data_IF_782826849807
#
_entry.id   IF_782826849807
#
_cell.length_a   1.000
_cell.length_b   1.000
_cell.length_c   1.000
_cell.angle_alpha   90.00
_cell.angle_beta   90.00
_cell.angle_gamma   90.00
#
_symmetry.space_group_name_H-M   'P 1'
#
loop_
_entity.id
_entity.type
_entity.pdbx_description
1 polymer ?
#
# COMPACT_ATOMS: atom_id res chain seq x y z
N UNK A 1 -45.27 17.17 -15.11
CA UNK A 1 -44.85 16.88 -16.61
C UNK A 1 -43.20 16.55 -16.56
N UNK A 2 -43.14 15.12 -15.91
CA UNK A 2 -41.62 14.37 -15.95
C UNK A 2 -41.10 14.52 -17.09
N UNK A 3 -39.62 15.44 -17.10
CA UNK A 3 -38.86 14.91 -18.57
C UNK A 3 -38.26 13.96 -17.80
N UNK A 4 -38.54 12.48 -18.36
CA UNK A 4 -37.57 11.60 -18.61
C UNK A 4 -36.37 12.29 -19.99
N UNK A 5 -35.09 11.78 -18.81
CA UNK A 5 -34.26 11.81 -19.36
C UNK A 5 -34.10 10.79 -20.49
N UNK A 6 -33.77 10.74 -21.70
CA UNK A 6 -33.12 9.68 -22.69
C UNK A 6 -32.45 8.84 -22.08
N UNK A 7 -32.25 7.63 -21.35
CA UNK A 7 -31.08 6.74 -21.41
C UNK A 7 -30.45 6.64 -22.92
N UNK A 8 -29.55 6.65 -23.30
CA UNK A 8 -28.61 6.52 -24.41
C UNK A 8 -27.59 5.30 -23.80
N UNK A 9 -28.31 3.69 -23.71
CA UNK A 9 -27.83 2.92 -23.99
C UNK A 9 -27.02 2.34 -25.10
N UNK A 10 -26.15 3.19 -26.14
CA UNK A 10 -25.51 2.18 -26.43
C UNK A 10 -24.39 1.57 -26.27
N UNK A 11 -25.15 0.28 -26.01
CA UNK A 11 -24.57 -1.70 -26.70
C UNK A 11 -24.34 -1.76 -27.77
N UNK A 12 -22.47 -0.82 -28.00
CA UNK A 12 -21.61 -1.40 -29.07
C UNK A 12 -20.86 -0.46 -29.08
N UNK A 13 -19.64 -0.56 -28.77
CA UNK A 13 -18.44 0.71 -28.89
C UNK A 13 -17.51 0.17 -27.63
N UNK A 14 -17.49 -0.24 -26.62
CA UNK A 14 -16.61 -0.21 -25.16
C UNK A 14 -15.66 -1.21 -25.75
N UNK A 15 -14.47 -1.13 -25.78
CA UNK A 15 -13.15 -2.30 -25.80
C UNK A 15 -12.99 -2.83 -24.36
N UNK A 16 -13.56 -3.16 -23.99
CA UNK A 16 -13.90 -3.41 -22.51
C UNK A 16 -12.73 -4.54 -22.32
N UNK A 17 -12.27 -5.52 -22.88
CA UNK A 17 -10.71 -5.97 -23.12
C UNK A 17 -9.25 -5.42 -23.13
N UNK A 18 -9.39 -3.88 -23.92
CA UNK A 18 -7.95 -3.26 -23.63
C UNK A 18 -8.88 -1.75 -22.73
N UNK A 19 -9.52 -1.76 -22.05
CA UNK A 19 -9.44 -1.32 -20.69
C UNK A 19 -8.85 -1.96 -19.95
N UNK A 20 -9.50 -2.98 -19.56
CA UNK A 20 -8.98 -4.67 -18.36
C UNK A 20 -7.34 -4.38 -18.68
N UNK A 21 -7.08 -4.48 -20.02
CA UNK A 21 -5.33 -4.72 -20.32
C UNK A 21 -4.94 -3.33 -19.56
N UNK A 22 -4.88 -2.39 -20.23
CA UNK A 22 -3.82 -1.30 -19.74
C UNK A 22 -4.47 -0.71 -18.12
N UNK A 23 -5.37 -0.83 -18.01
CA UNK A 23 -5.65 -0.87 -16.39
C UNK A 23 -4.99 -2.13 -15.61
N UNK A 24 -5.07 -3.29 -15.98
CA UNK A 24 -4.19 -4.49 -15.50
C UNK A 24 -2.68 -3.44 -15.48
N UNK A 25 -2.02 -2.97 -16.54
CA UNK A 25 -0.82 -2.34 -16.86
C UNK A 25 -0.29 -1.62 -15.91
N UNK A 26 -1.60 -0.66 -15.19
CA UNK A 26 -1.34 0.04 -14.51
C UNK A 26 -1.19 -0.20 -12.75
N UNK A 27 -1.99 -1.26 -12.78
CA UNK A 27 -1.58 -1.69 -11.40
C UNK A 27 -0.48 -2.60 -10.84
N UNK A 28 0.36 -2.79 -11.89
CA UNK A 28 1.79 -3.34 -11.41
C UNK A 28 2.43 -2.53 -10.84
N UNK A 29 1.99 -1.09 -11.13
CA UNK A 29 2.70 -0.20 -10.29
C UNK A 29 2.38 -0.53 -8.58
N UNK A 30 0.76 -1.31 -8.52
CA UNK A 30 0.44 -2.18 -7.17
C UNK A 30 1.19 -2.80 -6.76
N UNK A 31 1.62 -3.84 -7.53
CA UNK A 31 2.35 -5.24 -7.37
C UNK A 31 3.62 -4.62 -7.37
N UNK A 32 4.50 -3.58 -7.45
CA UNK A 32 6.09 -3.64 -7.29
C UNK A 32 5.79 -2.54 -5.51
N UNK A 33 5.03 -1.97 -5.64
CA UNK A 33 5.14 -1.64 -4.22
C UNK A 33 4.44 -2.81 -3.17
N UNK A 34 3.86 -3.66 -3.39
CA UNK A 34 3.83 -4.58 -2.76
C UNK A 34 5.39 -5.53 -2.20
N UNK A 35 5.94 -5.68 -3.75
CA UNK A 35 7.17 -6.39 -4.01
C UNK A 35 8.01 -5.71 -3.39
N UNK A 36 8.22 -4.55 -3.62
CA UNK A 36 9.56 -3.85 -2.60
C UNK A 36 9.11 -3.27 -1.44
N UNK A 37 8.08 -3.48 -0.76
CA UNK A 37 7.71 -3.94 0.74
C UNK A 37 8.18 -4.88 1.55
N UNK A 38 7.34 -6.02 0.72
CA UNK A 38 8.47 -7.64 1.28
C UNK A 38 9.42 -7.83 0.67
N UNK A 39 10.34 -7.61 0.12
CA UNK A 39 11.44 -7.64 -0.04
C UNK A 39 12.67 -7.41 1.20
N UNK A 40 12.19 -6.68 1.53
CA UNK A 40 13.11 -6.35 2.93
C UNK A 40 12.61 -7.41 4.13
N UNK A 41 11.84 -8.03 4.55
CA UNK A 41 11.70 -8.96 4.96
C UNK A 41 12.50 -9.85 5.35
N UNK A 42 13.05 -10.84 3.80
CA UNK A 42 13.95 -11.46 3.68
C UNK A 42 15.61 -11.03 3.77
N UNK A 43 15.44 -9.99 3.88
CA UNK A 43 17.15 -9.56 3.41
C UNK A 43 18.06 -8.45 4.72
N UNK A 44 16.33 -8.52 6.30
CA UNK A 44 17.67 -7.91 7.54
C UNK A 44 18.62 -8.69 8.11
N UNK A 45 18.81 -9.62 8.24
CA UNK A 45 19.85 -10.72 8.30
C UNK A 45 21.06 -10.13 7.84
N UNK A 46 21.12 -10.12 6.21
CA UNK A 46 22.06 -9.95 5.22
C UNK A 46 22.14 -8.67 5.26
N UNK A 47 21.43 -7.60 5.73
CA UNK A 47 22.09 -6.12 5.81
C UNK A 47 22.91 -5.50 7.48
N UNK A 48 22.20 -6.54 8.03
CA UNK A 48 22.91 -5.91 9.60
C UNK A 48 24.21 -7.01 9.32
N UNK A 49 24.91 -8.00 8.59
CA UNK A 49 25.84 -8.77 8.41
C UNK A 49 26.63 -7.70 7.49
N UNK A 50 26.49 -7.39 6.20
CA UNK A 50 27.23 -6.76 5.20
C UNK A 50 27.61 -5.24 5.72
N UNK A 51 26.72 -4.45 6.36
CA UNK A 51 26.97 -3.22 6.93
C UNK A 51 27.49 -3.10 8.35
N UNK A 52 27.52 -3.89 8.82
CA UNK A 52 27.79 -3.70 10.55
C UNK A 52 26.71 -2.73 11.78
N UNK A 53 25.72 -3.04 10.93
CA UNK A 53 24.08 -1.88 11.67
C UNK A 53 24.17 -1.98 13.44
N UNK A 54 24.25 -0.97 13.30
CA UNK A 54 23.29 -1.13 15.07
C UNK A 54 21.98 -1.33 14.70
N UNK A 55 21.37 -1.41 15.91
CA UNK A 55 19.79 -2.06 15.99
C UNK A 55 19.21 -0.50 15.21
N UNK A 56 19.48 0.82 15.23
CA UNK A 56 18.68 2.10 15.14
C UNK A 56 19.41 2.39 13.69
N UNK A 57 20.32 1.82 13.49
CA UNK A 57 20.74 1.80 11.59
C UNK A 57 19.83 1.27 11.42
N UNK A 58 20.01 0.04 11.36
CA UNK A 58 19.02 -1.08 10.60
C UNK A 58 17.63 -0.79 10.81
N UNK A 59 17.21 -0.59 11.49
CA UNK A 59 15.66 0.49 11.70
C UNK A 59 15.55 1.37 10.84
N UNK A 60 16.43 2.13 10.32
CA UNK A 60 16.15 3.49 9.51
C UNK A 60 16.90 2.60 7.85
N UNK A 61 17.49 2.02 7.84
CA UNK A 61 17.91 1.32 6.46
C UNK A 61 16.66 0.88 5.92
N UNK A 62 15.43 0.28 7.04
CA UNK A 62 14.33 -0.42 6.54
C UNK A 62 13.76 0.14 6.70
N UNK A 63 13.38 1.42 7.46
CA UNK A 63 12.40 2.45 7.12
C UNK A 63 12.62 3.45 5.98
N UNK A 64 14.06 3.66 5.55
CA UNK A 64 14.12 4.40 4.69
C UNK A 64 13.61 4.40 3.75
N UNK A 65 13.27 3.71 3.00
CA UNK A 65 12.14 3.54 1.60
C UNK A 65 10.95 4.44 2.15
N UNK A 66 10.51 4.55 3.25
CA UNK A 66 9.13 5.15 3.52
C UNK A 66 9.24 6.74 3.77
N UNK A 67 10.39 7.16 3.85
CA UNK A 67 10.69 8.82 3.28
C UNK A 67 10.31 8.88 1.92
N UNK A 68 11.18 8.38 1.19
CA UNK A 68 10.82 8.36 -0.31
C UNK A 68 9.73 8.19 -0.99
N UNK A 69 8.46 7.69 -0.08
CA UNK A 69 6.91 7.23 -0.12
C UNK A 69 6.04 8.76 -0.05
N UNK A 70 6.81 8.80 1.01
CA UNK A 70 6.09 10.45 1.86
C UNK A 70 6.59 11.69 0.97
N UNK A 71 7.83 11.40 0.28
CA UNK A 71 7.62 12.53 -0.82
C UNK A 71 7.21 12.57 -1.93
N UNK A 72 7.16 11.08 -2.69
CA UNK A 72 6.90 10.72 -3.87
C UNK A 72 5.25 10.75 -3.97
N UNK A 73 4.86 10.93 -2.92
CA UNK A 73 3.18 10.82 -3.14
C UNK A 73 2.73 12.15 -2.97
N UNK A 74 3.55 13.01 -2.64
CA UNK A 74 2.88 14.09 -2.38
C UNK A 74 3.71 14.85 -3.47
N UNK A 75 4.35 14.79 -4.24
CA UNK A 75 5.09 15.30 -5.77
C UNK A 75 3.91 14.59 -6.60
N UNK A 76 3.51 13.42 -6.76
CA UNK A 76 2.69 12.68 -7.40
C UNK A 76 1.92 13.66 -8.01
N UNK A 77 1.15 14.42 -7.96
CA UNK A 77 -0.14 15.17 -8.51
C UNK A 77 0.36 16.21 -9.39
N UNK A 78 1.69 17.19 -8.51
CA UNK A 78 2.42 18.12 -9.58
C UNK A 78 3.06 17.30 -10.89
N UNK A 79 3.60 16.32 -10.59
CA UNK A 79 4.28 15.36 -11.78
C UNK A 79 3.31 14.91 -12.58
N UNK A 80 2.12 14.21 -12.10
CA UNK A 80 0.86 13.58 -13.16
C UNK A 80 0.36 15.04 -13.52
N UNK A 81 0.47 15.94 -13.11
CA UNK A 81 -0.10 17.38 -14.47
C UNK A 81 0.93 18.14 -14.89
N UNK A 82 2.22 17.51 -14.57
CA UNK A 82 3.44 17.97 -15.93
C UNK A 82 3.64 16.68 -17.10
N UNK A 83 3.91 15.82 -16.53
CA UNK A 83 4.38 14.69 -17.42
C UNK A 83 3.41 13.67 -17.95
N UNK A 84 2.11 13.92 -17.41
CA UNK A 84 1.11 12.89 -17.86
C UNK A 84 0.79 11.77 -16.60
N UNK A 85 -0.14 10.84 -16.37
CA UNK A 85 -0.23 9.70 -15.72
C UNK A 85 0.43 8.79 -15.65
N UNK A 86 0.65 8.63 -16.79
CA UNK A 86 1.75 7.86 -17.87
C UNK A 86 3.29 8.01 -17.73
N UNK A 87 3.56 8.89 -18.20
CA UNK A 87 4.70 10.11 -17.73
C UNK A 87 5.13 9.76 -16.12
N UNK A 88 4.43 9.88 -15.48
CA UNK A 88 4.87 9.67 -14.40
C UNK A 88 5.33 8.17 -13.66
N UNK A 89 4.27 7.07 -14.36
CA UNK A 89 4.50 5.74 -14.00
C UNK A 89 5.62 5.13 -14.63
N UNK A 90 5.80 5.68 -16.26
CA UNK A 90 7.40 5.40 -16.45
C UNK A 90 8.45 5.50 -15.52
N UNK A 91 8.59 7.09 -14.80
CA UNK A 91 9.79 7.59 -14.32
C UNK A 91 9.93 6.31 -13.09
N UNK A 92 8.56 6.41 -12.82
CA UNK A 92 8.39 5.59 -11.17
C UNK A 92 9.25 3.73 -11.66
N UNK A 93 8.70 3.38 -13.03
CA UNK A 93 9.04 1.97 -13.33
C UNK A 93 10.38 2.11 -13.29
N UNK A 94 11.43 2.61 -14.12
CA UNK A 94 12.66 3.23 -14.24
C UNK A 94 13.05 3.53 -12.86
N UNK A 95 12.66 4.19 -11.88
CA UNK A 95 13.12 4.16 -10.44
C UNK A 95 13.12 3.13 -9.73
N UNK A 96 12.01 2.08 -9.66
CA UNK A 96 12.05 0.77 -9.41
C UNK A 96 12.95 0.35 -9.81
N UNK A 97 13.55 -0.04 -11.03
CA UNK A 97 14.47 -0.36 -11.65
C UNK A 97 15.73 -0.18 -10.90
N UNK A 98 16.15 1.06 -11.26
CA UNK A 98 17.19 1.78 -10.77
C UNK A 98 17.72 1.03 -8.48
N UNK A 99 16.35 1.01 -8.59
CA UNK A 99 16.71 1.14 -6.86
C UNK A 99 16.90 -0.44 -6.59
N UNK A 100 16.01 -1.53 -7.28
CA UNK A 100 16.27 -2.43 -7.31
C UNK A 100 17.91 -3.05 -7.30
N UNK A 101 18.25 -2.56 -8.23
CA UNK A 101 19.74 -2.64 -8.71
C UNK A 101 20.79 -2.20 -8.08
N UNK A 102 20.48 -0.85 -7.64
CA UNK A 102 21.12 -0.41 -6.63
C UNK A 102 21.33 -0.80 -5.21
N UNK A 103 20.03 -1.89 -4.61
CA UNK A 103 19.68 -2.38 -3.35
C UNK A 103 20.69 -3.41 -3.15
N UNK A 104 20.81 -4.11 -4.18
CA UNK A 104 21.49 -5.73 -4.14
C UNK A 104 22.79 -5.12 -4.56
N UNK A 105 23.38 -3.86 -5.06
CA UNK A 105 24.55 -4.11 -5.63
C UNK A 105 25.42 -2.94 -4.35
N UNK A 106 24.67 -2.54 -3.35
CA UNK A 106 25.10 -2.15 -2.17
C UNK A 106 26.45 -2.76 -1.56
N UNK A 107 27.14 -1.62 -1.34
CA UNK A 107 28.61 -2.23 -0.11
C UNK A 107 28.81 -0.88 0.51
N UNK A 108 27.69 -0.35 0.98
CA UNK A 108 27.55 0.18 1.97
C UNK A 108 26.17 0.83 2.34
N UNK A 109 26.02 1.32 3.34
CA UNK A 109 24.47 1.53 3.93
C UNK A 109 23.88 2.72 3.83
N UNK A 110 24.62 4.07 3.47
CA UNK A 110 24.29 5.01 2.87
C UNK A 110 24.14 5.02 1.14
N UNK A 111 24.82 4.11 0.51
CA UNK A 111 24.00 3.58 -0.53
C UNK A 111 22.79 3.08 -0.89
N UNK A 112 22.15 1.93 -0.03
CA UNK A 112 21.40 1.09 0.26
C UNK A 112 20.22 2.03 0.78
N UNK A 113 20.91 3.29 1.59
CA UNK A 113 19.53 3.97 2.04
C UNK A 113 19.09 4.91 0.69
N UNK A 114 20.08 5.21 0.03
CA UNK A 114 19.98 6.14 -1.12
C UNK A 114 18.71 5.42 -2.36
N UNK A 115 19.55 3.96 -2.46
CA UNK A 115 18.75 3.27 -3.57
C UNK A 115 17.02 2.93 -3.25
N UNK A 116 16.70 2.78 -1.81
CA UNK A 116 15.85 2.55 -0.99
C UNK A 116 14.87 3.66 -0.79
N UNK A 117 15.34 5.12 -0.67
CA UNK A 117 15.06 6.51 -0.81
C UNK A 117 14.18 6.65 -2.32
N UNK A 118 15.19 5.84 -3.21
CA UNK A 118 15.11 5.98 -4.52
C UNK A 118 13.86 5.40 -5.21
N UNK A 119 13.52 3.98 -3.97
CA UNK A 119 12.39 3.20 -4.76
C UNK A 119 11.49 3.36 -3.78
N UNK A 120 11.74 3.95 -2.82
CA UNK A 120 9.84 4.41 -2.18
C UNK A 120 9.26 5.77 -2.80
N UNK A 121 10.39 6.71 -3.43
CA UNK A 121 9.95 7.64 -4.05
C UNK A 121 8.69 7.21 -5.56
N UNK A 122 9.07 6.07 -6.03
CA UNK A 122 8.58 5.22 -7.28
C UNK A 122 7.49 5.17 -6.45
N UNK A 123 7.67 4.10 -5.38
CA UNK A 123 5.98 3.33 -4.84
C UNK A 123 5.30 4.76 -4.48
N UNK A 124 5.96 5.78 -3.83
CA UNK A 124 5.03 7.03 -3.64
C UNK A 124 3.97 7.79 -4.75
N UNK A 125 4.86 8.02 -6.01
CA UNK A 125 4.13 8.22 -7.11
C UNK A 125 3.64 7.05 -7.92
N UNK A 126 3.70 6.21 -8.02
CA UNK A 126 2.81 5.02 -8.39
C UNK A 126 1.58 4.73 -7.71
N UNK A 127 1.78 4.74 -6.37
CA UNK A 127 0.61 4.34 -5.23
C UNK A 127 -0.68 5.78 -5.80
N UNK A 128 0.00 7.33 -6.18
CA UNK A 128 -0.80 7.96 -6.36
C UNK A 128 -1.65 7.88 -7.75
N UNK A 129 -0.50 7.67 -9.01
CA UNK A 129 -0.83 7.84 -10.24
C UNK A 129 -1.56 6.66 -10.89
N UNK A 130 -0.90 5.25 -10.59
CA UNK A 130 -2.10 4.04 -10.90
C UNK A 130 -3.55 4.50 -10.49
N UNK A 131 -3.99 4.84 -9.32
CA UNK A 131 -5.39 4.59 -9.37
C UNK A 131 -5.72 5.83 -10.23
N UNK A 132 -5.23 6.83 -10.41
CA UNK A 132 -5.66 8.41 -11.18
C UNK A 132 -5.70 7.83 -12.92
N UNK A 133 -4.48 6.83 -12.93
CA UNK A 133 -5.09 6.23 -14.87
C UNK A 133 -5.99 5.90 -14.74
N UNK A 134 -6.34 5.02 -14.15
CA UNK A 134 -7.18 3.82 -13.97
C UNK A 134 -8.74 4.79 -13.76
N UNK A 135 -9.13 5.25 -12.99
CA UNK A 135 -10.14 6.13 -13.03
C UNK A 135 -10.62 7.06 -14.50
N UNK A 136 -9.18 7.31 -15.41
CA UNK A 136 -9.45 8.31 -15.95
C UNK A 136 -9.74 7.43 -17.26
N UNK A 137 -8.96 6.42 -17.57
CA UNK A 137 -9.27 5.43 -18.87
C UNK A 137 -10.59 4.66 -18.52
N UNK A 138 -11.12 4.24 -17.50
CA UNK A 138 -12.11 3.28 -16.96
C UNK A 138 -13.28 3.74 -17.12
N UNK A 139 -14.90 3.44 -16.92
CA UNK A 139 -16.25 3.72 -17.46
C UNK A 139 -16.00 3.62 -15.84
N UNK A 140 -17.36 4.19 -15.58
CA UNK A 140 -17.85 4.48 -13.90
C UNK A 140 -18.08 3.18 -13.81
N UNK A 141 -18.69 2.42 -14.62
CA UNK A 141 -19.06 1.11 -14.17
C UNK A 141 -17.91 0.21 -13.95
N UNK A 142 -17.01 0.18 -14.22
CA UNK A 142 -15.63 -1.00 -13.74
C UNK A 142 -14.84 -0.22 -13.02
N UNK A 143 -14.84 1.04 -12.60
CA UNK A 143 -14.20 2.07 -11.78
C UNK A 143 -13.98 1.60 -10.12
N UNK A 144 -14.58 1.34 -9.81
CA UNK A 144 -14.70 0.20 -8.58
C UNK A 144 -14.03 -0.74 -8.18
N UNK A 145 -14.71 -1.61 -9.24
CA UNK A 145 -13.77 -3.12 -9.33
C UNK A 145 -12.33 -2.84 -9.71
N UNK A 146 -11.99 -2.10 -10.48
CA UNK A 146 -10.41 -1.85 -11.02
C UNK A 146 -9.67 -1.26 -9.91
N UNK A 147 -10.48 -0.29 -8.86
CA UNK A 147 -9.70 0.05 -8.26
C UNK A 147 -9.27 -1.07 -6.82
N UNK A 148 -10.02 -1.94 -6.53
CA UNK A 148 -10.06 -3.02 -5.95
C UNK A 148 -9.00 -4.55 -6.26
N UNK A 149 -8.93 -4.04 -7.78
CA UNK A 149 -7.53 -5.02 -8.68
C UNK A 149 -6.23 -4.23 -8.54
N UNK A 150 -6.40 -2.87 -7.67
CA UNK A 150 -5.14 -2.24 -7.31
C UNK A 150 -4.39 -2.56 -6.09
N UNK A 151 -5.74 -2.88 -5.28
CA UNK A 151 -5.47 -3.67 -3.61
C UNK A 151 -5.03 -4.94 -3.67
N UNK A 152 -5.53 -5.44 -4.40
CA UNK A 152 -5.15 -7.06 -4.76
C UNK A 152 -3.64 -6.84 -5.47
N UNK A 153 -3.51 -6.31 -6.44
CA UNK A 153 -2.06 -6.65 -7.19
C UNK A 153 -0.75 -6.18 -5.93
N UNK A 154 -1.25 -5.05 -4.82
CA UNK A 154 -0.11 -4.97 -3.36
C UNK A 154 -0.12 -6.48 -3.21
N UNK A 155 -1.06 -6.69 -2.59
CA UNK A 155 -1.18 -7.77 -2.13
C UNK A 155 -0.34 -9.49 -2.56
N UNK A 156 -0.95 -9.41 -3.87
CA UNK A 156 -0.10 -10.37 -4.54
C UNK A 156 1.42 -10.10 -4.78
N UNK A 157 1.60 -8.91 -4.85
CA UNK A 157 3.55 -8.66 -4.69
C UNK A 157 4.07 -8.67 -3.64
N UNK A 158 3.66 -8.44 -2.81
CA UNK A 158 4.11 -8.92 -0.77
C UNK A 158 3.94 -10.28 -1.38
N UNK A 159 2.99 -11.06 -1.40
CA UNK A 159 2.89 -12.61 -1.76
C UNK A 159 4.38 -13.41 -2.54
N UNK A 160 4.60 -12.40 -3.64
CA UNK A 160 5.60 -12.71 -4.77
C UNK A 160 6.85 -12.50 -4.05
N UNK A 161 7.01 -11.67 -3.06
CA UNK A 161 8.58 -10.91 -2.40
C UNK A 161 9.02 -12.11 -1.40
N UNK A 162 8.01 -12.64 -0.70
CA UNK A 162 7.99 -13.38 0.54
C UNK A 162 8.36 -14.53 -0.10
N UNK A 163 7.69 -15.29 -1.22
CA UNK A 163 7.94 -16.46 -2.09
C UNK A 163 9.18 -16.80 -2.63
N UNK A 164 9.99 -15.60 -3.19
CA UNK A 164 10.92 -15.20 -3.80
C UNK A 164 12.20 -15.07 -2.42
N UNK A 165 12.10 -14.38 -1.70
CA UNK A 165 12.63 -14.26 -0.45
C UNK A 165 13.00 -15.66 0.19
N UNK A 166 12.00 -16.46 0.32
CA UNK A 166 12.21 -18.29 0.52
C UNK A 166 12.83 -19.16 -0.29
N UNK A 167 12.30 -18.91 -1.70
CA UNK A 167 13.32 -19.63 -2.20
C UNK A 167 14.57 -19.52 -2.64
N UNK A 168 14.96 -18.01 -2.92
CA UNK A 168 16.22 -17.77 -2.67
C UNK A 168 17.20 -18.38 -1.47
N UNK A 169 16.92 -18.22 -0.43
CA UNK A 169 16.95 -18.04 1.17
C UNK A 169 17.21 -20.03 1.11
N UNK A 170 16.91 -20.63 0.78
CA UNK A 170 16.42 -21.93 0.67
C UNK A 170 17.51 -22.68 -0.38
N UNK A 171 17.31 -22.00 -1.66
CA UNK A 171 18.81 -22.19 -2.54
C UNK A 171 19.64 -22.31 -2.19
N UNK A 172 20.16 -21.19 -1.63
CA UNK A 172 21.83 -20.78 -0.70
C UNK A 172 21.99 -21.55 0.55
N UNK A 173 20.94 -21.68 1.14
CA UNK A 173 20.94 -22.04 2.70
C UNK A 173 20.79 -21.61 4.08
N UNK A 174 20.92 -20.04 3.18
CA UNK A 174 21.10 -19.05 4.02
C UNK A 174 20.44 -17.67 3.43
N UNK A 175 20.20 -16.97 3.78
CA UNK A 175 19.99 -15.24 2.87
C UNK A 175 21.77 -14.79 2.75
N UNK A 176 22.35 -14.97 3.92
CA UNK A 176 23.39 -14.14 4.41
C UNK A 176 24.72 -15.38 3.19
N UNK A 177 24.14 -16.45 2.95
CA UNK A 177 25.36 -17.09 2.60
C UNK A 177 25.16 -16.65 0.60
N UNK A 178 26.29 -17.13 -0.16
CA UNK A 178 26.87 -16.90 -1.33
C UNK A 178 25.76 -18.04 -2.26
N UNK A 179 24.84 -17.09 -3.43
CA UNK A 179 24.13 -17.90 -4.17
C UNK A 179 24.45 -17.72 -5.71
N UNK A 180 24.68 -17.13 -6.74
CA UNK A 180 24.94 -17.05 -7.67
C UNK A 180 26.04 -15.84 -8.14
N UNK A 181 26.76 -15.92 -8.85
CA UNK A 181 28.07 -15.60 -9.42
C UNK A 181 29.06 -14.51 -8.00
N UNK A 182 28.78 -15.23 -6.81
CA UNK A 182 29.51 -14.93 -5.51
C UNK A 182 28.87 -13.71 -4.86
N UNK A 183 27.47 -13.46 -4.98
CA UNK A 183 26.83 -12.70 -4.14
C UNK A 183 25.77 -13.51 -3.46
N UNK A 184 25.86 -12.90 -1.91
CA UNK A 184 25.16 -13.10 -0.80
C UNK A 184 23.33 -13.31 -1.47
N UNK A 185 22.52 -14.30 -1.11
CA UNK A 185 20.96 -14.60 -1.21
C UNK A 185 20.53 -13.14 -0.98
N UNK A 186 20.85 -12.65 0.16
CA UNK A 186 19.53 -11.33 -0.10
C UNK A 186 19.70 -10.09 -1.08
N UNK A 187 21.03 -9.90 -1.76
CA UNK A 187 21.49 -9.15 -2.81
C UNK A 187 20.50 -9.59 -3.68
N UNK A 188 20.31 -10.43 -4.23
CA UNK A 188 19.10 -11.25 -5.73
C UNK A 188 18.05 -11.40 -5.02
N UNK A 189 17.56 -10.85 -3.77
CA UNK A 189 16.33 -11.02 -3.31
C UNK A 189 15.68 -9.29 -3.82
N UNK A 190 16.53 -8.28 -4.26
CA UNK A 190 16.48 -7.17 -4.62
C UNK A 190 16.67 -7.26 -5.73
N UNK A 191 17.58 -8.09 -6.65
CA UNK A 191 17.66 -8.22 -8.13
C UNK A 191 16.43 -8.84 -8.84
N UNK A 192 15.80 -9.58 -7.74
CA UNK A 192 14.41 -10.32 -8.54
C UNK A 192 13.11 -9.26 -8.76
N UNK A 193 13.17 -7.53 -8.06
CA UNK A 193 12.48 -6.56 -8.64
C UNK A 193 12.59 -5.83 -9.55
N UNK A 194 14.14 -6.64 -10.40
CA UNK A 194 13.98 -6.08 -11.77
C UNK A 194 13.33 -6.61 -12.53
N UNK A 195 12.66 -7.72 -12.61
CA UNK A 195 11.96 -8.38 -13.54
C UNK A 195 10.63 -7.96 -13.46
N UNK A 196 9.98 -7.53 -12.67
CA UNK A 196 8.43 -7.09 -13.02
C UNK A 196 8.80 -5.23 -12.82
N UNK A 197 9.79 -4.83 -12.59
CA UNK A 197 10.06 -3.44 -13.06
C UNK A 197 10.28 -3.17 -14.42
N UNK A 198 11.44 -3.91 -15.00
CA UNK A 198 11.75 -4.15 -16.00
C UNK A 198 10.14 -4.25 -17.13
N UNK A 199 9.69 -5.21 -16.53
CA UNK A 199 8.17 -5.88 -17.79
C UNK A 199 6.87 -4.68 -17.22
N UNK A 200 6.74 -3.52 -16.23
CA UNK A 200 6.08 -2.61 -16.25
C UNK A 200 6.18 -1.71 -17.03
N UNK A 201 8.17 -1.43 -17.04
CA UNK A 201 8.52 -0.72 -17.99
C UNK A 201 8.25 -1.09 -18.81
N UNK A 202 8.34 -1.91 -20.03
CA UNK A 202 7.97 -2.20 -21.41
C UNK A 202 6.55 -2.33 -21.54
N UNK A 203 5.87 -2.41 -20.54
CA UNK A 203 4.27 -2.31 -21.03
C UNK A 203 3.97 -1.04 -20.73
N UNK A 204 4.10 -0.41 -20.21
CA UNK A 204 3.73 1.12 -20.08
C UNK A 204 4.38 2.04 -21.27
N UNK A 205 5.32 1.61 -22.11
CA UNK A 205 5.53 2.06 -23.37
C UNK A 205 4.44 1.89 -24.27
N UNK A 206 3.63 0.71 -23.84
CA UNK A 206 2.61 0.30 -25.61
C UNK A 206 1.36 0.87 -25.19
N UNK A 207 1.02 1.34 -23.45
CA UNK A 207 -0.50 2.19 -23.51
C UNK A 207 -0.18 3.45 -23.65
N UNK A 208 -1.85 3.77 -23.78
CA UNK A 208 -1.35 5.59 -24.21
C UNK A 208 -1.59 6.13 -23.00
N UNK A 209 -1.58 7.30 -23.26
CA UNK A 209 -1.79 8.36 -21.87
C UNK A 209 -3.51 8.77 -21.93
N UNK A 210 -3.37 9.74 -20.98
CA UNK A 210 -4.91 9.68 -20.08
C UNK A 210 -5.32 10.62 -21.28
N UNK A 211 -6.95 10.13 -21.61
CA UNK A 211 -7.62 11.60 -22.83
C UNK A 211 -7.44 12.56 -21.90
N UNK A 212 -8.08 12.46 -20.33
CA UNK A 212 -8.26 14.11 -19.46
C UNK A 212 -7.04 14.20 -20.01
N UNK A 213 -5.57 14.04 -19.45
CA UNK A 213 -4.38 14.95 -19.34
C UNK A 213 -4.15 15.32 -20.98
N UNK A 214 -4.57 14.53 -22.41
CA UNK A 214 -4.28 15.06 -23.47
C UNK A 214 -5.16 16.20 -23.44
N UNK A 215 -6.13 16.12 -23.08
CA UNK A 215 -7.16 17.56 -23.56
C UNK A 215 -6.89 18.65 -22.58
N UNK A 216 -6.39 18.72 -21.30
CA UNK A 216 -5.77 19.57 -20.60
C UNK A 216 -4.43 20.16 -21.29
N UNK A 217 -3.67 19.25 -21.90
CA UNK A 217 -2.49 19.56 -23.14
C UNK A 217 -2.83 20.31 -23.62
N UNK A 218 -4.21 20.39 -24.63
CA UNK A 218 -4.46 20.95 -25.61
C UNK A 218 -4.13 20.00 -26.69
N UNK A 219 -3.85 18.74 -26.61
CA UNK A 219 -3.78 17.74 -27.56
C UNK A 219 -5.48 16.85 -27.85
N UNK A 220 -6.45 17.71 -28.31
CA UNK A 220 -7.62 17.18 -28.66
C UNK A 220 -8.12 15.96 -29.47
N UNK A 221 -7.29 16.12 -30.40
CA UNK A 221 -7.34 14.91 -31.39
C UNK A 221 -6.58 13.46 -30.60
N UNK A 222 -5.24 13.74 -30.07
CA UNK A 222 -4.80 12.55 -29.76
C UNK A 222 -5.34 11.85 -28.55
N UNK A 223 -6.42 12.86 -27.90
CA UNK A 223 -7.33 12.56 -26.83
C UNK A 223 -8.60 11.65 -27.54
N UNK A 224 -8.79 12.48 -28.86
CA UNK A 224 -10.31 11.60 -29.63
C UNK A 224 -9.42 10.30 -29.87
N UNK A 225 -8.22 10.35 -30.43
CA UNK A 225 -7.95 8.90 -30.77
C UNK A 225 -7.78 7.94 -29.80
N UNK A 226 -7.33 8.02 -28.39
CA UNK A 226 -7.65 6.97 -27.59
C UNK A 226 -9.18 6.94 -26.82
N UNK A 227 -9.84 7.93 -26.80
CA UNK A 227 -11.11 7.77 -26.87
C UNK A 227 -11.59 7.02 -27.46
N UNK A 228 -11.10 6.88 -29.01
CA UNK A 228 -12.41 6.35 -29.87
C UNK A 228 -11.57 4.74 -29.70
N UNK A 229 -10.54 4.85 -29.56
CA UNK A 229 -10.11 2.79 -29.27
C UNK A 229 -10.43 2.36 -27.51
N UNK A 230 -11.19 3.54 -27.17
CA UNK A 230 -11.49 3.04 -25.67
C UNK A 230 -13.15 2.83 -25.91
N UNK A 231 -13.93 3.68 -26.56
CA UNK A 231 -15.29 3.57 -26.28
C UNK A 231 -15.73 3.58 -27.69
N UNK A 232 -14.70 3.67 -28.82
CA UNK A 232 -15.58 3.66 -29.84
C UNK A 232 -15.48 4.78 -30.63
N UNK A 233 -15.57 5.14 -32.24
CA UNK A 233 -15.79 6.69 -32.81
C UNK A 233 -17.00 6.74 -32.56
N UNK A 234 -18.13 6.31 -32.67
CA UNK A 234 -19.10 7.05 -32.29
C UNK A 234 -19.43 7.61 -30.98
N UNK A 235 -18.89 7.54 -29.88
CA UNK A 235 -18.65 7.17 -28.33
C UNK A 235 -17.57 8.87 -27.93
N UNK A 236 -16.48 8.36 -29.30
CA UNK A 236 -15.62 9.47 -28.76
C UNK A 236 -15.60 10.84 -28.73
N UNK A 237 -16.33 11.44 -29.62
CA UNK A 237 -16.43 12.73 -29.86
C UNK A 237 -17.16 13.34 -28.25
N UNK A 238 -18.29 12.94 -28.03
CA UNK A 238 -19.43 12.63 -26.54
C UNK A 238 -18.72 13.10 -25.06
N UNK A 239 -17.63 11.79 -25.36
CA UNK A 239 -16.90 11.79 -23.96
C UNK A 239 -15.80 12.86 -23.88
N UNK A 240 -14.98 13.46 -25.09
CA UNK A 240 -14.50 14.40 -25.16
C UNK A 240 -14.96 15.72 -24.65
N UNK A 241 -16.40 16.09 -25.30
CA UNK A 241 -16.78 17.21 -25.02
C UNK A 241 -17.39 17.22 -23.43
N UNK A 242 -17.97 15.75 -22.90
CA UNK A 242 -17.98 15.50 -21.46
C UNK A 242 -16.63 16.61 -20.19
N UNK A 243 -15.43 15.56 -21.22
CA UNK A 243 -13.89 16.02 -20.67
C UNK A 243 -14.36 17.58 -20.35
N UNK A 244 -14.44 18.14 -21.59
CA UNK A 244 -13.76 19.73 -21.67
C UNK A 244 -15.32 20.42 -20.60
N UNK A 245 -16.00 19.76 -21.10
CA UNK A 245 -17.05 20.69 -19.65
C UNK A 245 -16.67 20.06 -18.57
N UNK A 246 -16.36 19.21 -18.19
CA UNK A 246 -16.03 18.98 -16.46
C UNK A 246 -14.79 20.17 -15.86
N UNK A 247 -13.98 20.09 -17.04
CA UNK A 247 -12.74 20.87 -16.71
C UNK A 247 -13.00 22.38 -16.55
N UNK A 248 -14.19 23.05 -17.76
CA UNK A 248 -14.42 24.05 -17.66
C UNK A 248 -15.64 24.58 -16.35
N UNK A 249 -16.41 23.44 -15.63
CA UNK A 249 -16.69 23.58 -14.99
C UNK A 249 -15.83 23.38 -13.05
N UNK A 250 -14.63 22.91 -13.41
CA UNK A 250 -14.16 22.74 -12.29
C UNK A 250 -13.00 24.15 -11.92
N UNK A 251 -14.02 25.35 -11.69
CA UNK A 251 -13.74 26.42 -11.11
C UNK A 251 -12.95 26.44 -9.85
N UNK A 252 -13.17 26.00 -8.99
CA UNK A 252 -12.31 25.88 -7.64
C UNK A 252 -11.78 24.74 -7.74
N UNK A 253 -10.25 24.46 -7.41
CA UNK A 253 -9.08 23.38 -7.31
C UNK A 253 -8.94 23.55 -5.46
N UNK A 254 -9.12 22.59 -5.14
CA UNK A 254 -9.33 22.30 -3.44
C UNK A 254 -7.76 22.87 -2.77
N UNK A 255 -7.51 23.92 -2.06
CA UNK A 255 -7.01 23.94 -1.29
C UNK A 255 -6.40 23.83 -0.21
N UNK A 256 -5.30 23.69 0.24
CA UNK A 256 -4.87 23.32 1.88
C UNK A 256 -6.09 24.29 2.59
N UNK A 257 -5.85 25.78 2.20
CA UNK A 257 -6.84 26.57 3.37
C UNK A 257 -8.02 26.01 3.49
N UNK A 258 -8.90 25.27 2.42
CA UNK A 258 -10.09 24.58 2.87
C UNK A 258 -10.65 24.23 3.71
N UNK A 259 -9.59 23.29 4.30
CA UNK A 259 -9.36 22.38 5.37
C UNK A 259 -9.65 23.47 6.28
N UNK A 260 -9.76 24.65 6.76
CA UNK A 260 -10.38 24.91 7.71
C UNK A 260 -11.53 25.28 7.82
N UNK A 261 -12.41 25.55 8.39
CA UNK A 261 -13.76 25.83 8.62
C UNK A 261 -13.70 27.67 8.30
N UNK A 262 -14.56 27.82 7.58
CA UNK A 262 -14.50 29.40 7.57
C UNK A 262 -14.97 30.20 8.35
N UNK A 263 -16.04 29.73 9.51
CA UNK A 263 -16.69 30.28 10.41
C UNK A 263 -15.64 30.39 11.40
N UNK A 264 -15.52 29.00 12.08
CA UNK A 264 -14.63 29.13 12.98
C UNK A 264 -13.30 29.07 13.11
N UNK A 265 -12.27 29.31 11.76
CA UNK A 265 -10.87 29.21 11.34
C UNK A 265 -10.23 27.83 11.78
N UNK A 266 -10.84 26.81 12.42
CA UNK A 266 -10.10 25.95 12.75
C UNK A 266 -10.23 24.99 12.01
N UNK A 267 -9.61 23.92 12.15
CA UNK A 267 -9.28 22.72 11.06
C UNK A 267 -10.47 21.74 11.40
N UNK A 268 -11.15 21.58 10.07
CA UNK A 268 -12.55 20.60 10.19
C UNK A 268 -12.81 19.19 10.87
N UNK A 269 -13.51 19.00 12.28
CA UNK A 269 -13.20 17.38 12.80
C UNK A 269 -12.86 16.39 11.73
N UNK A 270 -13.69 16.32 10.47
CA UNK A 270 -13.45 15.27 9.93
C UNK A 270 -12.21 14.80 9.58
N UNK A 271 -11.00 15.81 8.99
CA UNK A 271 -9.88 15.61 8.75
C UNK A 271 -9.23 14.94 10.44
N UNK A 272 -9.23 15.25 11.64
CA UNK A 272 -9.01 14.70 12.73
C UNK A 272 -9.68 12.93 12.43
N UNK A 273 -10.57 12.93 12.00
CA UNK A 273 -10.91 11.17 11.80
C UNK A 273 -10.40 10.53 10.76
N UNK A 274 -9.98 11.25 9.40
CA UNK A 274 -8.90 10.78 8.79
C UNK A 274 -7.55 10.66 8.97
N UNK A 275 -7.42 11.47 10.06
CA UNK A 275 -5.83 11.52 10.32
C UNK A 275 -5.32 10.11 10.99
N UNK A 276 -6.38 10.05 12.46
CA UNK A 276 -6.83 8.88 13.11
C UNK A 276 -6.52 7.60 12.64
N UNK A 277 -7.90 7.47 11.80
CA UNK A 277 -7.84 6.31 10.58
C UNK A 277 -6.19 5.72 9.92
N UNK A 278 -5.77 6.75 9.69
CA UNK A 278 -4.46 6.28 8.91
C UNK A 278 -3.40 5.96 9.73
N UNK A 279 -3.60 6.98 11.16
CA UNK A 279 -2.29 6.39 12.06
C UNK A 279 -2.62 4.91 12.73
N UNK A 280 -3.80 5.00 12.86
CA UNK A 280 -4.52 3.69 13.65
C UNK A 280 -4.05 2.40 12.65
N UNK A 281 -4.30 2.33 11.36
CA UNK A 281 -3.70 1.60 10.53
C UNK A 281 -2.38 1.12 10.96
N UNK A 282 -1.16 1.78 11.04
CA UNK A 282 -0.02 1.75 11.01
C UNK A 282 0.42 0.89 12.86
N UNK A 283 -0.25 2.30 13.45
CA UNK A 283 0.10 2.25 14.64
C UNK A 283 0.11 0.25 15.58
N UNK A 284 -0.98 -0.10 15.18
CA UNK A 284 -1.40 -1.46 15.38
C UNK A 284 0.17 -2.66 14.83
N UNK A 285 0.44 -2.03 14.19
CA UNK A 285 2.40 -3.00 14.09
C UNK A 285 2.55 -3.51 12.40
N UNK A 286 1.59 -3.48 12.00
CA UNK A 286 1.31 -4.48 10.77
C UNK A 286 2.71 -4.45 9.87
N UNK A 287 3.30 -3.58 9.76
CA UNK A 287 4.16 -3.40 9.02
C UNK A 287 5.34 -3.79 9.27
N UNK A 288 5.54 -3.97 11.24
CA UNK A 288 6.26 -4.96 11.66
C UNK A 288 6.51 -6.44 11.31
N UNK A 289 5.02 -7.06 11.31
CA UNK A 289 5.13 -8.52 10.75
C UNK A 289 5.57 -8.77 9.25
N UNK A 290 4.98 -7.36 8.32
CA UNK A 290 5.75 -7.74 7.07
C UNK A 290 6.94 -7.46 6.44
N UNK A 291 7.73 -6.49 7.65
CA UNK A 291 8.89 -6.14 7.37
C UNK A 291 10.20 -6.73 8.09
N UNK A 292 9.75 -7.28 9.30
CA UNK A 292 10.70 -8.00 10.72
C UNK A 292 10.10 -9.78 10.54
N UNK A 293 8.87 -10.11 9.93
CA UNK A 293 8.84 -11.55 10.38
C UNK A 293 9.70 -12.56 10.15
N UNK A 294 10.29 -12.69 9.32
CA UNK A 294 11.47 -13.18 9.24
C UNK A 294 12.52 -13.22 10.97
N UNK A 295 12.87 -12.13 11.19
CA UNK A 295 13.69 -11.45 12.40
C UNK A 295 12.84 -12.35 13.47
N UNK A 296 11.29 -11.93 13.17
CA UNK A 296 10.10 -12.31 14.60
C UNK A 296 10.59 -13.50 14.89
N UNK A 297 10.14 -14.61 14.63
CA UNK A 297 9.80 -15.80 13.79
C UNK A 297 11.59 -16.47 14.26
N UNK A 298 12.86 -16.12 13.98
CA UNK A 298 13.89 -16.55 14.40
C UNK A 298 14.30 -15.85 15.86
N UNK A 299 13.42 -14.51 15.80
CA UNK A 299 13.51 -14.73 17.79
C UNK A 299 13.00 -15.42 18.35
N UNK A 300 12.05 -16.05 18.53
CA UNK A 300 11.18 -17.16 19.38
C UNK A 300 11.83 -18.54 18.40
N UNK A 301 13.03 -18.92 18.01
CA UNK A 301 13.70 -19.97 18.21
C UNK A 301 13.47 -20.75 16.53
N UNK A 302 12.32 -20.37 15.68
CA UNK A 302 12.58 -21.24 14.70
C UNK A 302 13.47 -20.71 13.45
N UNK A 303 13.86 -21.81 12.70
CA UNK A 303 14.89 -21.65 11.38
C UNK A 303 14.75 -20.17 10.72
N UNK A 304 15.61 -19.88 9.85
CA UNK A 304 15.26 -19.31 8.55
C UNK A 304 14.32 -19.22 7.55
N UNK A 305 14.57 -20.46 7.03
CA UNK A 305 13.96 -21.13 6.40
C UNK A 305 12.41 -21.31 6.63
N UNK A 306 12.39 -22.01 7.96
CA UNK A 306 11.04 -21.78 8.48
C UNK A 306 10.15 -20.25 8.79
N UNK A 307 11.06 -19.60 9.59
CA UNK A 307 10.24 -18.42 9.15
C UNK A 307 10.32 -17.76 8.08
N UNK A 308 10.58 -17.62 7.09
CA UNK A 308 10.91 -17.25 5.49
C UNK A 308 9.13 -17.71 4.93
N UNK A 309 9.10 -19.16 5.18
CA UNK A 309 8.05 -19.76 4.90
C UNK A 309 6.61 -19.45 5.48
N UNK A 310 7.14 -18.93 6.76
CA UNK A 310 5.98 -18.74 7.65
C UNK A 310 5.21 -17.57 7.02
N UNK A 311 6.23 -16.68 6.41
CA UNK A 311 5.54 -15.22 5.93
C UNK A 311 5.22 -15.66 4.58
N UNK A 312 5.49 -16.44 3.72
CA UNK A 312 4.96 -17.17 2.37
C UNK A 312 3.29 -17.40 3.00
N UNK A 313 3.11 -17.87 3.87
CA UNK A 313 1.83 -18.68 4.59
C UNK A 313 0.75 -17.44 5.19
N UNK A 314 1.62 -16.15 5.49
CA UNK A 314 0.98 -15.14 5.77
C UNK A 314 0.45 -14.23 4.68
N UNK A 315 1.79 -14.05 3.54
CA UNK A 315 1.31 -13.70 2.63
C UNK A 315 -0.26 -14.41 1.67
N UNK A 316 0.21 -15.85 1.36
CA UNK A 316 -1.22 -16.46 0.93
C UNK A 316 -2.56 -15.84 1.89
N UNK A 317 -2.51 -15.77 2.85
CA UNK A 317 -3.77 -15.44 3.58
C UNK A 317 -4.36 -14.26 4.01
N UNK A 318 -3.31 -13.18 3.43
CA UNK A 318 -3.60 -11.75 2.94
C UNK A 318 -4.56 -12.10 1.84
N UNK A 319 -3.66 -12.74 0.82
CA UNK A 319 -4.73 -12.60 -0.54
C UNK A 319 -6.03 -13.23 0.12
N UNK A 320 -6.18 -14.37 0.78
CA UNK A 320 -7.74 -14.85 0.82
C UNK A 320 -8.28 -13.66 1.52
N UNK A 321 -7.91 -13.08 2.74
CA UNK A 321 -8.63 -12.31 3.32
C UNK A 321 -9.08 -10.65 2.67
N UNK A 322 -7.82 -10.29 1.43
CA UNK A 322 -8.42 -9.40 0.64
C UNK A 322 -9.43 -9.34 -0.21
N UNK A 323 -9.82 -11.14 -0.32
CA UNK A 323 -10.49 -11.15 -1.46
C UNK A 323 -12.27 -11.59 -0.53
N UNK A 324 -11.67 -11.69 0.83
CA UNK A 324 -13.17 -11.82 1.42
C UNK A 324 -13.67 -10.09 1.59
N UNK A 325 -12.68 -9.34 1.63
CA UNK A 325 -13.18 -8.24 1.82
C UNK A 325 -14.13 -7.94 0.97
N UNK A 326 -13.59 -7.45 -0.07
CA UNK A 326 -14.36 -7.40 -1.89
C UNK A 326 -15.62 -7.71 -1.09
N UNK A 327 -15.82 -8.54 -1.50
CA UNK A 327 -17.34 -9.89 -1.31
C UNK A 327 -18.20 -8.85 -0.04
N UNK A 328 -17.45 -8.48 1.01
CA UNK A 328 -18.32 -8.22 2.45
C UNK A 328 -18.31 -6.43 2.64
N UNK A 329 -17.78 -6.06 1.83
CA UNK A 329 -17.37 -4.44 2.05
C UNK A 329 -18.47 -3.62 2.08
N UNK A 330 -19.61 -4.26 0.82
CA UNK A 330 -20.78 -3.01 -0.18
C UNK A 330 -21.50 -4.39 1.08
N UNK A 331 -21.44 -5.19 1.39
CA UNK A 331 -22.84 -6.17 2.17
C UNK A 331 -22.63 -5.68 3.81
N UNK A 332 -21.70 -5.40 4.28
CA UNK A 332 -21.48 -5.42 5.67
C UNK A 332 -21.26 -4.04 6.02
N UNK A 333 -20.42 -2.99 5.31
CA UNK A 333 -20.35 -1.61 5.41
C UNK A 333 -18.91 -1.15 6.23
N UNK A 334 -18.16 -0.26 6.11
CA UNK A 334 -16.75 0.32 6.21
C UNK A 334 -16.78 0.12 7.74
N UNK A 335 -17.34 1.05 8.89
CA UNK A 335 -17.18 1.39 9.67
C UNK A 335 -17.74 -0.46 10.70
N UNK A 336 -18.43 -1.04 10.52
CA UNK A 336 -18.51 -2.49 10.90
C UNK A 336 -17.17 -3.17 10.90
N UNK A 337 -16.64 -3.52 9.06
CA UNK A 337 -15.85 -4.24 9.16
C UNK A 337 -14.23 -4.15 9.90
N UNK A 338 -14.14 -2.04 9.98
CA UNK A 338 -12.64 -1.57 11.18
C UNK A 338 -13.46 -1.86 12.18
N UNK A 339 -14.29 -1.94 12.94
CA UNK A 339 -14.68 -2.63 14.44
C UNK A 339 -14.40 -3.98 14.42
N UNK A 340 -15.24 -4.62 13.59
CA UNK A 340 -14.71 -6.42 13.69
C UNK A 340 -13.18 -6.38 13.34
N UNK A 341 -12.31 -6.02 12.73
CA UNK A 341 -11.35 -5.65 12.67
C UNK A 341 -10.28 -5.94 13.66
N UNK A 342 -10.79 -4.39 14.24
CA UNK A 342 -10.37 -4.04 15.53
C UNK A 342 -9.92 -4.94 16.79
N UNK A 343 -11.16 -5.49 16.76
CA UNK A 343 -11.39 -6.50 17.65
C UNK A 343 -10.63 -7.79 17.39
N UNK A 344 -10.88 -8.10 16.19
CA UNK A 344 -10.18 -9.54 16.30
C UNK A 344 -8.34 -9.31 16.51
N UNK A 345 -7.77 -8.16 15.80
CA UNK A 345 -6.64 -7.95 15.65
C UNK A 345 -6.11 -7.97 17.19
N UNK A 346 -7.16 -7.34 18.30
CA UNK A 346 -6.65 -7.05 19.65
C UNK A 346 -6.76 -8.17 20.30
N UNK A 347 -7.50 -9.02 20.33
CA UNK A 347 -7.67 -10.84 20.56
C UNK A 347 -6.50 -10.80 20.01
N UNK A 348 -6.09 -10.71 18.69
CA UNK A 348 -4.89 -12.11 18.73
C UNK A 348 -3.70 -11.22 18.88
N UNK A 349 -3.56 -9.76 18.94
CA UNK A 349 -2.10 -9.28 19.59
C UNK A 349 -2.03 -9.51 21.30
N UNK A 350 -3.27 -9.81 21.91
CA UNK A 350 -3.21 -10.05 22.78
C UNK A 350 -2.59 -11.44 23.40
N UNK A 351 -3.34 -12.67 22.74
CA UNK A 351 -2.35 -13.93 22.53
C UNK A 351 -1.12 -14.24 22.27
N UNK A 352 -0.57 -13.31 21.04
CA UNK A 352 0.72 -13.15 20.82
C UNK A 352 1.78 -12.55 22.24
N UNK A 353 1.05 -11.36 23.42
CA UNK A 353 1.83 -10.92 23.63
C UNK A 353 2.10 -11.85 25.29
N UNK A 354 1.08 -13.00 25.14
CA UNK A 354 0.56 -13.94 26.02
C UNK A 354 1.35 -14.81 26.27
N UNK A 355 1.96 -15.15 24.66
CA UNK A 355 2.91 -16.01 24.22
C UNK A 355 4.43 -15.42 24.33
N UNK A 356 4.72 -14.83 24.10
CA UNK A 356 5.85 -13.87 24.03
C UNK A 356 6.29 -14.04 25.49
N UNK A 357 5.54 -13.13 26.80
CA UNK A 357 5.66 -13.01 27.95
C UNK A 357 5.91 -14.55 28.50
N UNK A 358 5.64 -15.57 27.99
CA UNK A 358 5.68 -17.03 29.04
C UNK A 358 7.08 -17.35 28.53
N UNK A 359 7.79 -16.86 27.74
CA UNK A 359 9.06 -17.47 26.61
C UNK A 359 10.33 -17.19 27.70
N UNK A 360 10.95 -17.86 27.94
CA UNK A 360 12.57 -17.54 28.73
C UNK A 360 13.76 -16.97 28.04
N UNK A 361 14.69 -16.16 28.04
CA UNK A 361 15.49 -16.02 27.34
C UNK A 361 16.76 -16.93 27.90
N UNK A 362 17.05 -17.35 26.56
CA UNK A 362 18.08 -18.40 27.14
C UNK A 362 19.42 -18.31 25.36
N UNK A 363 20.53 -17.90 25.69
CA UNK A 363 21.33 -18.13 24.84
C UNK A 363 20.93 -16.55 23.56
N UNK A 364 20.07 -15.91 24.40
CA UNK A 364 19.74 -14.75 23.51
C UNK A 364 18.87 -14.86 23.12
N UNK A 365 18.19 -15.91 22.59
CA UNK A 365 16.45 -16.46 22.24
C UNK A 365 15.72 -15.96 22.73
N UNK A 366 14.50 -15.71 22.88
CA UNK A 366 13.43 -16.35 23.30
C UNK A 366 12.76 -17.84 23.32
N UNK A 367 13.04 -18.36 23.99
CA UNK A 367 12.64 -19.90 23.84
C UNK A 367 11.01 -20.15 24.69
N UNK A 368 10.31 -20.51 23.30
CA UNK A 368 8.63 -20.85 23.64
C UNK A 368 8.51 -22.33 23.74
N UNK A 369 7.36 -22.59 25.20
CA UNK A 369 7.24 -23.98 24.42
C UNK A 369 6.34 -24.55 23.52
N UNK A 370 6.56 -25.45 23.01
CA UNK A 370 5.73 -26.00 21.72
C UNK A 370 4.36 -25.99 21.96
N UNK A 371 3.67 -25.58 22.59
CA UNK A 371 2.31 -25.08 22.81
C UNK A 371 2.10 -23.54 22.64
N UNK A 372 3.01 -22.71 23.13
CA UNK A 372 2.81 -20.76 23.39
C UNK A 372 3.38 -20.71 21.96
N UNK A 373 4.94 -21.47 21.07
CA UNK A 373 5.23 -21.23 19.73
C UNK A 373 3.92 -21.22 18.98
N UNK A 374 3.38 -22.44 18.95
CA UNK A 374 2.09 -22.83 17.83
C UNK A 374 0.49 -21.60 18.32
N UNK A 375 0.38 -21.00 19.70
CA UNK A 375 -0.65 -19.95 19.80
C UNK A 375 0.24 -18.91 19.34
N UNK A 376 1.28 -18.37 19.26
CA UNK A 376 1.90 -17.55 18.85
C UNK A 376 1.71 -16.97 16.88
N UNK A 377 2.06 -18.53 16.62
CA UNK A 377 2.12 -18.63 15.44
C UNK A 377 0.76 -18.51 14.60
N UNK A 378 -0.29 -19.38 15.19
CA UNK A 378 -2.00 -18.78 14.85
C UNK A 378 -2.50 -17.83 15.05
N UNK A 379 -2.28 -16.97 16.17
CA UNK A 379 -2.74 -15.97 16.33
C UNK A 379 -2.11 -14.65 15.36
N UNK A 380 -0.38 -14.81 15.29
CA UNK A 380 -0.29 -13.86 14.26
C UNK A 380 -0.51 -14.42 12.71
N UNK A 381 -1.14 -15.20 12.51
CA UNK A 381 -2.12 -15.40 11.10
C UNK A 381 -3.07 -14.52 10.91
N UNK A 382 -3.78 -14.88 12.58
CA UNK A 382 -5.68 -14.41 12.44
C UNK A 382 -5.40 -12.97 12.95
N UNK A 383 -3.94 -12.36 13.18
CA UNK A 383 -4.20 -11.10 13.30
C UNK A 383 -4.15 -10.47 11.85
N UNK A 384 -2.81 -11.07 11.14
CA UNK A 384 -2.87 -10.46 9.73
C UNK A 384 -3.90 -10.41 8.39
N UNK A 385 -4.96 -11.85 8.92
CA UNK A 385 -6.30 -11.66 8.18
C UNK A 385 -7.36 -10.88 9.01
N UNK A 386 -7.32 -10.45 9.63
CA UNK A 386 -8.34 -9.57 10.30
C UNK A 386 -7.73 -8.00 9.99
N UNK A 387 -6.39 -8.42 10.08
CA UNK A 387 -6.17 -6.73 9.11
C UNK A 387 -6.41 -6.46 7.67
N UNK A 388 -6.05 -7.78 6.86
CA UNK A 388 -6.43 -7.81 5.41
C UNK A 388 -7.60 -8.04 5.13
N UNK A 389 -8.77 -8.39 6.16
CA UNK A 389 -9.65 -8.18 6.02
C UNK A 389 -10.32 -7.07 6.51
N UNK A 390 -9.81 -5.83 7.11
CA UNK A 390 -10.73 -4.58 7.79
C UNK A 390 -9.48 -3.35 7.11
N UNK A 391 -9.17 -3.29 8.06
CA UNK A 391 -7.81 -1.89 8.04
C UNK A 391 -6.77 -1.74 6.98
N UNK A 392 -6.43 -3.18 6.40
CA UNK A 392 -5.84 -2.81 5.33
C UNK A 392 -6.36 -2.04 4.06
N UNK A 393 -7.64 -2.79 3.51
CA UNK A 393 -8.33 -2.25 2.05
C UNK A 393 -9.48 -0.97 2.70
N UNK A 394 -10.18 -1.46 4.17
CA UNK A 394 -11.40 -0.49 4.16
C UNK A 394 -11.50 1.13 4.40
N UNK A 395 -9.96 1.18 5.12
CA UNK A 395 -9.40 2.56 6.13
C UNK A 395 -8.97 3.40 4.71
N UNK A 396 -8.94 3.06 2.90
CA UNK A 396 -8.08 3.80 1.68
C UNK A 396 -9.72 3.91 1.22
N UNK A 397 -10.81 2.96 1.15
CA UNK A 397 -12.51 3.29 0.89
C UNK A 397 -12.36 4.40 1.54
N UNK A 398 -12.55 4.09 3.17
CA UNK A 398 -13.10 4.82 3.81
C UNK A 398 -12.89 6.77 3.67
N UNK A 399 -11.16 6.32 3.88
CA UNK A 399 -10.88 8.22 3.36
C UNK A 399 -11.39 8.58 1.89
N UNK A 400 -11.34 7.69 0.93
CA UNK A 400 -11.90 8.07 -0.19
C UNK A 400 -13.14 8.64 -0.28
N UNK A 401 -13.77 8.19 1.04
CA UNK A 401 -15.55 8.35 1.18
C UNK A 401 -16.37 9.51 1.83
N UNK A 402 -15.36 9.72 2.79
CA UNK A 402 -15.72 10.21 3.74
C UNK A 402 -15.60 11.96 3.48
N UNK A 403 -14.67 12.15 2.91
CA UNK A 403 -14.59 13.76 2.83
C UNK A 403 -15.04 14.41 1.63
N UNK A 404 -15.78 15.68 1.89
CA UNK A 404 -16.66 16.35 0.88
C UNK A 404 -15.67 16.59 0.00
N UNK A 405 -16.01 16.38 -1.63
CA UNK A 405 -15.22 16.93 -2.39
C UNK A 405 -14.54 18.21 -2.67
N UNK A 406 -14.90 19.48 -1.92
CA UNK A 406 -14.01 20.36 -1.69
C UNK A 406 -12.83 20.42 -1.05
N UNK A 407 -12.53 19.71 -0.18
CA UNK A 407 -11.32 19.39 0.55
C UNK A 407 -10.81 17.97 0.49
N UNK A 408 -11.42 17.10 -0.80
CA UNK A 408 -10.82 16.22 -0.42
C UNK A 408 -9.20 15.83 -1.08
N UNK A 409 -9.32 16.65 -2.04
CA UNK A 409 -7.71 16.28 -2.30
C UNK A 409 -6.77 16.79 -1.32
N UNK A 410 -6.90 17.63 -0.73
CA UNK A 410 -5.63 18.02 0.38
C UNK A 410 -5.84 17.34 1.87
N UNK A 411 -7.20 17.01 2.15
CA UNK A 411 -7.17 15.92 3.35
C UNK A 411 -6.68 14.60 3.38
N UNK A 412 -6.79 14.05 1.96
CA UNK A 412 -6.47 12.67 1.66
C UNK A 412 -4.83 12.84 1.59
N UNK A 413 -4.36 13.84 1.02
CA UNK A 413 -3.11 14.29 1.53
C UNK A 413 -2.33 14.36 3.04
N UNK A 414 -2.73 15.18 3.51
CA UNK A 414 -2.61 14.92 5.01
C UNK A 414 -2.91 13.77 6.01
N UNK A 415 -3.87 13.15 5.63
CA UNK A 415 -4.09 11.56 5.74
C UNK A 415 -3.09 10.72 5.63
N UNK A 416 -2.77 10.99 4.07
CA UNK A 416 -1.55 10.01 3.74
C UNK A 416 -0.53 10.20 3.99
N UNK A 417 -0.04 11.62 4.60
CA UNK A 417 1.51 12.40 5.45
C UNK A 417 1.35 11.24 6.85
N UNK A 418 0.04 11.74 7.63
CA UNK A 418 0.04 10.71 8.82
C UNK A 418 0.39 9.55 8.82
N UNK A 419 -0.32 8.58 7.34
CA UNK A 419 0.01 7.03 7.40
C UNK A 419 1.30 7.00 7.16
N UNK A 420 2.60 7.56 6.44
CA UNK A 420 3.56 7.63 5.78
C UNK A 420 4.22 7.29 6.99
N UNK A 421 4.40 8.80 7.81
CA UNK A 421 4.94 9.03 8.87
C UNK A 421 4.72 8.07 10.55
N UNK A 422 3.44 7.82 10.36
CA UNK A 422 3.13 6.58 11.52
C UNK A 422 3.80 5.35 11.24
N UNK A 423 3.83 5.05 9.79
CA UNK A 423 4.60 3.46 9.30
C UNK A 423 6.30 3.72 9.45
N UNK A 424 6.83 4.60 9.18
CA UNK A 424 8.11 5.51 9.64
C UNK A 424 8.58 4.87 11.34
N UNK A 425 7.74 5.94 11.85
CA UNK A 425 8.16 5.64 12.94
C UNK A 425 7.75 4.53 13.66
N UNK A 426 6.97 3.62 13.41
CA UNK A 426 6.76 2.38 13.95
C UNK A 426 8.35 1.23 13.17
N UNK A 427 8.53 1.23 12.14
CA UNK A 427 9.12 0.14 11.48
C UNK A 427 10.65 1.22 11.33
N UNK A 428 11.07 2.46 11.98
CA UNK A 428 12.53 2.59 12.33
C UNK A 428 12.31 2.34 13.76
N UNK A 429 11.40 2.11 14.67
CA UNK A 429 11.28 2.11 16.53
C UNK A 429 12.03 0.53 16.51
N UNK A 430 11.15 -0.25 15.59
CA UNK A 430 10.86 -1.90 16.18
C UNK A 430 12.14 -2.39 16.51
N UNK A 431 13.44 -2.01 16.15
CA UNK A 431 14.74 -3.29 16.18
C UNK A 431 14.93 -2.65 18.04
N UNK A 432 14.90 -0.93 18.06
CA UNK A 432 15.42 -0.91 19.29
C UNK A 432 14.08 -1.47 20.38
N UNK A 433 13.13 -1.40 20.03
CA UNK A 433 12.21 -1.94 20.96
C UNK A 433 12.59 -3.82 21.24
N UNK A 434 12.71 -3.98 20.42
CA UNK A 434 12.78 -5.74 20.36
C UNK A 434 13.99 -5.80 21.20
N UNK A 435 15.22 -5.05 21.12
CA UNK A 435 16.24 -5.17 21.77
C UNK A 435 16.48 -4.67 23.68
N UNK A 436 15.34 -3.53 23.37
CA UNK A 436 15.23 -3.17 24.63
C UNK A 436 13.92 -3.13 25.84
N UNK A 437 12.85 -4.47 25.20
CA UNK A 437 11.60 -4.16 26.10
C UNK A 437 10.99 -5.89 25.15
N UNK A 438 11.86 -6.32 24.28
CA UNK A 438 11.27 -7.43 24.18
C UNK A 438 10.16 -7.31 23.19
N UNK A 439 9.48 -8.64 22.51
CA UNK A 439 8.81 -9.02 21.55
C UNK A 439 7.37 -8.43 22.35
N UNK A 440 7.57 -9.04 23.83
CA UNK A 440 6.49 -9.34 24.53
C UNK A 440 5.91 -7.44 24.43
N UNK A 441 6.62 -6.55 25.01
CA UNK A 441 6.92 -4.85 25.09
C UNK A 441 6.10 -4.85 24.04
N UNK A 442 7.04 -4.78 23.00
CA UNK A 442 7.02 -4.48 21.41
C UNK A 442 5.51 -4.83 21.24
N UNK A 443 4.80 -5.99 21.17
CA UNK A 443 3.35 -6.15 20.47
C UNK A 443 2.14 -5.41 21.68
N UNK A 444 3.42 -5.42 23.23
CA UNK A 444 1.95 -4.53 24.41
C UNK A 444 1.65 -3.84 23.90
N UNK A 445 2.85 -2.60 23.63
CA UNK A 445 2.51 -1.20 22.29
C UNK A 445 1.16 -1.36 21.48
N UNK A 446 1.82 -2.03 20.45
CA UNK A 446 0.38 -2.32 19.46
C UNK A 446 -1.02 -2.52 19.83
N UNK A 447 -0.82 -3.71 20.76
CA UNK A 447 -2.18 -4.02 21.32
C UNK A 447 -2.81 -3.14 22.35
N UNK A 448 -2.38 -2.59 22.40
CA UNK A 448 -3.10 -0.76 23.23
C UNK A 448 -3.12 -0.18 22.20
N UNK A 449 -2.52 0.16 21.03
CA UNK A 449 -3.15 0.73 19.65
C UNK A 449 -4.59 0.50 18.92
N UNK A 450 -4.35 -1.54 19.22
CA UNK A 450 -5.13 -2.11 19.06
C UNK A 450 -6.60 -1.56 19.28
N UNK A 451 -6.66 -1.96 20.79
CA UNK A 451 -7.63 -1.95 21.70
C UNK A 451 -8.16 -0.14 21.60
N UNK A 452 -7.12 1.03 21.63
CA UNK A 452 -8.20 2.41 21.05
C UNK A 452 -8.21 2.42 20.07
N UNK A 453 -8.17 1.97 18.90
CA UNK A 453 -8.59 1.59 17.69
C UNK A 453 -10.23 1.41 17.94
N UNK A 454 -10.92 0.48 18.87
CA UNK A 454 -12.14 -0.12 18.77
C UNK A 454 -13.05 0.99 19.20
N UNK A 455 -12.55 2.24 19.89
CA UNK A 455 -12.94 3.21 20.79
C UNK A 455 -12.73 3.97 19.91
N UNK A 456 -12.06 4.40 19.22
CA UNK A 456 -12.20 5.11 18.27
C UNK A 456 -13.23 5.10 16.96
N UNK A 457 -12.96 3.58 16.35
CA UNK A 457 -14.38 3.61 15.53
C UNK A 457 -15.43 3.65 15.57
N UNK A 458 -15.67 3.64 17.17
CA UNK A 458 -16.99 3.45 17.45
C UNK A 458 -17.65 4.50 18.16
N UNK A 459 -16.77 5.38 18.22
CA UNK A 459 -16.98 6.87 18.91
C UNK A 459 -17.25 7.78 17.96
N UNK A 460 -15.87 7.97 16.53
CA UNK A 460 -15.86 8.90 15.88
C UNK A 460 -15.85 9.00 14.05
N UNK A 461 -15.80 7.20 13.88
CA UNK A 461 -15.78 6.87 12.50
C UNK A 461 -17.73 6.60 12.25
N UNK A 462 -17.82 7.65 11.26
CA UNK A 462 -19.15 7.41 10.65
C UNK A 462 -19.25 6.61 9.72
N UNK A 463 -20.54 5.33 9.38
CA UNK A 463 -20.54 4.56 8.03
C UNK A 463 -20.91 5.32 7.30
N UNK A 464 -20.00 4.79 5.89
CA UNK A 464 -20.27 6.05 4.82
C UNK A 464 -21.00 4.76 3.52
N UNK A 465 -21.32 3.66 4.14
CA UNK A 465 -22.18 3.00 2.86
C UNK A 465 -23.04 3.49 2.95
N UNK A 466 -23.99 3.48 1.06
CA UNK A 466 -24.68 4.01 0.79
C UNK A 466 -25.36 5.78 0.78
N UNK A 467 -24.58 6.58 1.26
CA UNK A 467 -24.30 7.77 0.76
C UNK A 467 -24.04 8.32 0.12
N UNK A 468 -24.41 9.55 -0.43
CA UNK A 468 -23.76 9.93 -1.67
C UNK A 468 -22.48 11.03 -0.88
N UNK A 469 -21.35 11.79 -1.81
CA UNK A 469 -20.62 12.48 -1.24
C UNK A 469 -20.88 13.55 -0.93
N UNK A 470 -22.24 14.09 -1.66
CA UNK A 470 -23.05 15.67 -1.33
C UNK A 470 -23.42 15.59 0.39
N UNK A 471 -23.88 14.52 0.72
CA UNK A 471 -24.55 14.22 2.42
C UNK A 471 -23.47 14.07 3.23
N UNK A 472 -22.10 13.97 3.00
CA UNK A 472 -21.11 14.16 3.99
C UNK A 472 -20.72 15.10 4.31
N UNK A 473 -21.76 16.20 5.25
CA UNK A 473 -21.07 16.81 6.38
C UNK A 473 -20.13 17.13 7.22
N UNK A 474 -19.13 17.48 6.83
CA UNK A 474 -17.92 18.07 7.73
C UNK A 474 -18.39 18.47 8.90
#
# INVERSE_FOLDING_TARGET
MSQRQPGIASRGGENTAFIVLISCVATLGGFLFGFDSGVINGTVDGLRQAFNSSEAALGFEVASMLLGCAVGAFLAGWLGDRLGRRGVLIVSALMFLVSALGAGAAHASWLFIAARVLGGFAVGAASVMSPAYIAEVASARYRGRLATVQQMAIICGLFAAFLSNYLLARAAGASTEPLWLGHEAWRWMFWMQALPSGLFLLLLLVIPESPRFLVVKGRPEQARAVLARLYGEAAATAKQAEIEASLAQDQHKPRFADLRDKVTGRLRPILWVGIGLAMFQQLVGINVVFYYGAVLWQAVGFSESDALLINVLSGALSIGACLLTVLLIDRIGRKPLLWIGSVGMSVALVLMVVAFASGSLADGRLQLSDGMGRLALVAANVYVVFFNMSWGPVMWVMLGEMFPNQIRGPALAVAGAAQWTSNFAITVTFPMLLAGIGLAGAYGIYTVAAILSIFFVVRYVRETKGKELEQMEG
#
